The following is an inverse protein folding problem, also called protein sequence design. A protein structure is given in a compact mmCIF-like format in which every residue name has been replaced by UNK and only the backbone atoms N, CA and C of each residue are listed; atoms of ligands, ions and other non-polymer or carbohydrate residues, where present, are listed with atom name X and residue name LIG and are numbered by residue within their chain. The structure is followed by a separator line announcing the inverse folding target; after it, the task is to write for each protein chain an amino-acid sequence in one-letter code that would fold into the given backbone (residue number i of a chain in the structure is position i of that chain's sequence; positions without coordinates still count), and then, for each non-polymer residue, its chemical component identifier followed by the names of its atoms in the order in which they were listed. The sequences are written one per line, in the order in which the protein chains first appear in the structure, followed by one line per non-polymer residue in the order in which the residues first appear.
data_IF_989928478300
#
_entry.id   IF_989928478300
#
_cell.length_a   1.000
_cell.length_b   1.000
_cell.length_c   1.000
_cell.angle_alpha   90.00
_cell.angle_beta   90.00
_cell.angle_gamma   90.00
#
_symmetry.space_group_name_H-M   'P 1'
#
loop_
_entity.id
_entity.type
_entity.pdbx_description
1 polymer ?
#
# COMPACT_ATOMS: atom_id res chain seq x y z
N UNK A 1 1.16 -15.58 15.16
CA UNK A 1 1.41 -14.09 14.86
C UNK A 1 0.90 -13.89 13.94
N UNK A 2 -0.72 -13.45 13.67
CA UNK A 2 -1.19 -12.13 12.73
C UNK A 2 -0.65 -10.95 12.93
N UNK A 3 0.55 -10.56 12.20
CA UNK A 3 0.87 -8.94 11.62
C UNK A 3 -0.10 -8.41 10.97
N UNK A 4 -1.05 -7.74 11.65
CA UNK A 4 -2.17 -7.32 11.41
C UNK A 4 -1.69 -6.77 9.83
N UNK A 5 -2.66 -6.90 8.82
CA UNK A 5 -2.98 -6.44 7.32
C UNK A 5 -2.21 -5.09 7.20
N UNK A 6 -2.41 -4.40 7.73
CA UNK A 6 -2.35 -2.68 7.99
C UNK A 6 -0.25 -2.69 8.08
N UNK A 7 -0.11 -3.30 9.03
CA UNK A 7 1.21 -2.64 9.03
C UNK A 7 2.04 -3.34 8.41
N UNK A 8 2.19 -4.84 7.67
CA UNK A 8 2.49 -5.33 6.26
C UNK A 8 2.40 -4.38 5.16
N UNK A 9 1.23 -3.61 4.76
CA UNK A 9 0.69 -3.13 3.89
C UNK A 9 1.90 -1.80 3.85
N UNK A 10 1.42 -1.39 4.97
CA UNK A 10 2.45 0.34 4.99
C UNK A 10 4.09 -0.01 5.21
N UNK A 11 4.52 -1.10 5.12
CA UNK A 11 5.90 -1.48 5.29
C UNK A 11 6.41 -1.71 3.94
N UNK A 12 5.50 -1.93 3.29
CA UNK A 12 5.58 -2.70 1.63
C UNK A 12 5.58 -1.71 0.78
N UNK A 13 4.42 -0.81 1.17
CA UNK A 13 4.32 0.33 0.34
C UNK A 13 5.63 1.40 0.76
N UNK A 14 6.38 1.51 1.82
CA UNK A 14 7.35 2.26 2.07
C UNK A 14 8.26 1.86 1.56
N UNK A 15 8.91 0.27 1.35
CA UNK A 15 10.09 0.03 0.45
C UNK A 15 9.76 0.08 -0.96
N UNK A 16 8.66 0.15 -1.41
CA UNK A 16 8.26 -0.06 -2.81
C UNK A 16 8.59 1.51 -3.16
N UNK A 17 8.27 2.56 -2.43
CA UNK A 17 8.33 4.14 -2.57
C UNK A 17 9.40 4.53 -2.15
N UNK A 18 10.32 3.70 -1.53
CA UNK A 18 11.89 4.26 -1.23
C UNK A 18 12.80 4.77 -2.07
N UNK A 19 12.66 6.39 -1.52
CA UNK A 19 13.72 6.98 -2.59
C UNK A 19 12.44 7.44 -3.53
N UNK A 20 11.30 7.51 -3.45
CA UNK A 20 10.72 8.34 -4.62
C UNK A 20 9.90 9.96 -4.05
N UNK A 21 9.89 10.60 -4.83
CA UNK A 21 9.89 12.38 -4.34
C UNK A 21 9.11 12.81 -4.80
N UNK A 22 7.80 13.27 -4.13
CA UNK A 22 6.40 13.81 -4.98
C UNK A 22 6.75 14.92 -5.41
N UNK A 23 6.18 15.81 -6.30
CA UNK A 23 6.03 17.11 -6.76
C UNK A 23 6.53 18.44 -6.46
N UNK A 24 5.64 17.60 -4.79
CA UNK A 24 6.44 19.29 -3.58
C UNK A 24 7.80 18.65 -2.98
N UNK A 25 8.64 17.79 -3.61
CA UNK A 25 10.12 17.52 -2.97
C UNK A 25 10.06 16.66 -1.57
N UNK A 26 8.80 15.97 -0.92
CA UNK A 26 8.13 15.30 0.06
C UNK A 26 8.82 13.56 -0.82
N UNK A 27 8.59 12.69 0.44
CA UNK A 27 9.11 11.29 0.41
C UNK A 27 7.77 11.17 0.08
N UNK A 28 7.23 9.83 -0.74
CA UNK A 28 6.42 9.59 -1.62
C UNK A 28 5.19 9.37 -0.31
N UNK A 29 5.89 8.26 0.25
CA UNK A 29 5.20 7.53 1.60
C UNK A 29 4.16 8.50 2.33
N UNK A 30 4.37 9.46 2.70
CA UNK A 30 3.50 10.60 3.15
C UNK A 30 2.14 10.93 2.29
N UNK A 31 2.37 10.49 0.88
CA UNK A 31 1.24 10.52 0.59
C UNK A 31 -0.14 8.98 0.59
N UNK A 32 0.60 8.27 0.58
CA UNK A 32 -0.04 6.50 0.85
C UNK A 32 -0.50 7.19 2.82
N UNK A 33 0.10 7.25 3.35
CA UNK A 33 -0.04 7.48 4.66
C UNK A 33 -1.54 8.17 4.99
N UNK A 34 -1.14 9.44 4.03
CA UNK A 34 -2.44 10.35 4.43
C UNK A 34 -3.52 9.55 3.79
N UNK A 35 -3.80 8.99 2.84
CA UNK A 35 -5.26 8.43 2.27
C UNK A 35 -5.70 7.04 3.64
N UNK A 36 -4.37 6.74 3.71
CA UNK A 36 -4.42 5.68 5.55
C UNK A 36 -5.51 6.35 6.57
N UNK A 37 -5.24 7.66 6.47
CA UNK A 37 -5.77 8.56 7.54
C UNK A 37 -6.78 9.27 7.51
N UNK A 38 -7.61 8.76 6.51
CA UNK A 38 -8.83 9.35 5.76
C UNK A 38 -10.48 8.03 5.92
N UNK A 39 -9.51 6.80 6.53
CA UNK A 39 -10.27 5.20 6.21
C UNK A 39 -10.10 4.98 7.75
N UNK A 40 -11.32 4.03 8.15
CA UNK A 40 -11.40 3.28 9.29
C UNK A 40 -10.95 1.91 9.72
N UNK A 41 -11.40 1.40 8.46
CA UNK A 41 -11.06 0.05 8.71
C UNK A 41 -9.72 -0.25 8.36
N UNK A 42 -9.46 -1.99 8.90
CA UNK A 42 -7.91 -2.42 8.92
C UNK A 42 -7.91 -3.18 6.97
N UNK A 43 -8.83 -3.13 6.54
CA UNK A 43 -8.83 -3.65 5.24
C UNK A 43 -8.71 -2.44 4.14
N UNK A 44 -9.75 -1.14 4.42
CA UNK A 44 -9.21 -0.42 3.42
C UNK A 44 -8.10 0.75 4.38
N UNK A 45 -7.50 0.84 5.28
CA UNK A 45 -6.05 1.17 5.64
C UNK A 45 -5.21 0.65 5.35
N UNK A 46 -5.16 -1.38 4.52
CA UNK A 46 -4.23 -1.87 3.79
C UNK A 46 -4.16 -1.28 2.52
N UNK A 47 -5.54 -1.16 1.62
CA UNK A 47 -5.77 -0.92 0.45
C UNK A 47 -5.37 0.46 0.21
N UNK A 48 -5.25 1.22 1.13
CA UNK A 48 -4.97 2.64 1.04
C UNK A 48 -3.86 3.05 0.71
N UNK A 49 -3.02 2.25 1.93
CA UNK A 49 -1.18 2.19 1.51
C UNK A 49 -1.03 0.96 0.55
N UNK A 50 -1.53 0.71 -0.54
CA UNK A 50 -1.19 0.14 -1.43
C UNK A 50 -1.77 0.54 -3.10
N UNK A 51 -2.24 1.30 -2.87
CA UNK A 51 -3.73 2.28 -3.81
C UNK A 51 -2.09 2.02 -5.41
N UNK A 52 -1.53 2.91 -4.72
CA UNK A 52 -0.57 3.66 -5.71
C UNK A 52 1.28 2.36 -5.82
N UNK A 53 1.23 1.50 -5.86
CA UNK A 53 2.01 0.41 -5.44
C UNK A 53 2.12 0.17 -6.87
N UNK A 54 1.47 -0.79 -7.13
CA UNK A 54 1.37 -1.58 -8.51
C UNK A 54 1.28 -0.72 -9.69
N UNK A 55 1.12 0.96 -10.08
CA UNK A 55 1.21 1.93 -10.34
C UNK A 55 2.51 2.69 -10.68
N UNK A 56 2.82 3.09 -9.46
CA UNK A 56 4.10 3.99 -9.26
C UNK A 56 5.47 2.74 -9.01
N UNK A 57 5.61 1.64 -9.05
CA UNK A 57 6.70 0.95 -8.26
C UNK A 57 6.72 -0.30 -9.29
N UNK A 58 7.80 -0.77 -8.67
CA UNK A 58 7.76 -2.47 -9.71
C UNK A 58 6.94 -3.48 -9.26
N UNK A 59 6.57 -3.32 -8.30
CA UNK A 59 5.82 -4.28 -7.92
C UNK A 59 4.26 -4.78 -8.55
N UNK A 60 3.98 -5.95 -8.83
CA UNK A 60 2.78 -6.46 -9.19
C UNK A 60 1.95 -7.18 -8.22
N UNK A 61 0.80 -7.56 -8.62
CA UNK A 61 -0.75 -8.49 -7.48
C UNK A 61 0.11 -9.41 -7.50
N UNK A 62 0.99 -9.93 -8.57
CA UNK A 62 1.26 -11.47 -7.62
C UNK A 62 2.40 -11.42 -6.51
N UNK A 63 3.42 -9.92 -6.47
CA UNK A 63 3.87 -10.19 -5.10
C UNK A 63 3.45 -9.97 -4.29
N UNK A 64 1.87 -8.92 -4.19
CA UNK A 64 1.24 -8.85 -3.20
C UNK A 64 0.26 -9.56 -2.58
N UNK A 65 0.11 -11.23 -3.52
CA UNK A 65 -0.51 -12.52 -3.29
C UNK A 65 0.75 -13.32 -2.48
N UNK A 66 2.00 -13.11 -2.93
CA UNK A 66 3.11 -13.64 -2.37
C UNK A 66 3.57 -12.86 -0.98
N UNK A 67 3.25 -12.10 -0.56
CA UNK A 67 3.45 -11.01 0.81
C UNK A 67 2.25 -11.76 1.58
N UNK A 68 1.39 -12.47 0.78
CA UNK A 68 0.10 -13.14 1.69
C UNK A 68 -0.64 -12.31 1.90
N UNK A 69 -1.23 -11.37 1.23
CA UNK A 69 -2.76 -10.46 1.75
C UNK A 69 -3.69 -10.69 1.29
N UNK A 70 -4.54 -10.91 1.89
CA UNK A 70 -6.44 -11.55 1.55
C UNK A 70 -6.62 -11.13 -0.03
N UNK A 71 -7.54 -11.88 -0.08
CA UNK A 71 -7.79 -11.50 -1.65
C UNK A 71 -8.54 -10.68 -2.08
N UNK A 72 -9.62 -9.76 -0.90
CA UNK A 72 -10.59 -8.83 -0.88
C UNK A 72 -9.32 -7.87 -0.80
N UNK A 73 -8.28 -7.25 -0.35
CA UNK A 73 -7.05 -6.33 -0.52
C UNK A 73 -6.60 -6.28 -1.93
N UNK A 74 -6.20 -7.57 -2.84
CA UNK A 74 -5.51 -7.60 -3.81
C UNK A 74 -6.46 -7.38 -5.11
N UNK A 75 -8.22 -8.11 -4.86
CA UNK A 75 -9.30 -6.94 -5.47
C UNK A 75 -9.47 -5.95 -5.58
N UNK A 76 -8.94 -5.25 -4.08
CA UNK A 76 -9.68 -4.20 -3.88
C UNK A 76 -8.32 -3.18 -4.32
N UNK A 77 -7.35 -3.47 -4.60
CA UNK A 77 -6.17 -2.75 -5.42
C UNK A 77 -6.07 -3.01 -6.80
N UNK A 78 -6.34 -4.16 -6.93
CA UNK A 78 -6.49 -4.14 -8.79
C UNK A 78 -7.40 -3.22 -9.55
N UNK A 79 -8.55 -2.65 -8.66
CA UNK A 79 -10.04 -1.93 -9.61
C UNK A 79 -9.53 -0.68 -9.21
N UNK A 80 -8.58 0.01 -8.26
CA UNK A 80 -8.16 1.55 -8.20
C UNK A 80 -7.81 2.03 -9.85
#
# INVERSE_FOLDING_TARGET
MDTSQVIKAHEVAKKAHFGQIDRAGIDYIKHPETVASFVATDEEKAVAYLHDVIEDTSLTLLDLKKEGFSKNIIEAVDIL
#
